data_IF_290881877678
#
_entry.id   IF_290881877678
#
_cell.length_a   1.000
_cell.length_b   1.000
_cell.length_c   1.000
_cell.angle_alpha   90.00
_cell.angle_beta   90.00
_cell.angle_gamma   90.00
#
_symmetry.space_group_name_H-M   'P 1'
#
loop_
_entity.id
_entity.type
_entity.pdbx_description
1 polymer ?
#
# COMPACT_ATOMS: atom_id res chain seq x y z
N UNK A 1 -13.23 13.86 33.96
CA UNK A 1 -11.92 13.60 33.32
C UNK A 1 -12.31 12.67 32.17
N UNK A 2 -11.97 13.49 30.95
CA UNK A 2 -11.92 13.06 29.55
C UNK A 2 -11.13 11.74 29.48
N UNK A 3 -12.13 10.59 28.93
CA UNK A 3 -11.41 9.54 28.55
C UNK A 3 -11.72 9.32 26.85
N UNK A 4 -10.68 9.54 26.07
CA UNK A 4 -10.11 8.99 25.20
C UNK A 4 -9.61 7.39 24.74
N UNK A 5 -9.82 7.03 23.43
CA UNK A 5 -9.58 6.08 23.37
C UNK A 5 -8.78 5.87 21.78
N UNK A 6 -7.38 5.52 21.90
CA UNK A 6 -6.71 5.78 20.44
C UNK A 6 -6.47 4.61 20.22
N UNK A 7 -6.99 4.63 18.03
CA UNK A 7 -6.93 3.37 17.61
C UNK A 7 -5.88 3.58 17.00
N UNK A 8 -4.78 2.71 16.74
CA UNK A 8 -3.72 2.49 16.05
C UNK A 8 -3.95 1.52 15.27
N UNK A 9 -4.11 1.94 13.93
CA UNK A 9 -4.47 0.84 13.09
C UNK A 9 -3.59 1.28 11.84
N UNK A 10 -2.63 0.21 11.46
CA UNK A 10 -1.18 0.44 10.29
C UNK A 10 -2.31 1.20 8.85
N UNK A 11 -3.30 0.34 9.02
CA UNK A 11 -3.72 0.36 7.53
C UNK A 11 -5.04 1.84 7.30
N UNK A 12 -5.23 2.34 8.26
CA UNK A 12 -5.78 3.40 8.81
C UNK A 12 -4.85 5.11 8.55
N UNK A 13 -3.61 4.19 9.47
CA UNK A 13 -2.26 5.32 8.86
C UNK A 13 -1.52 5.61 7.50
N UNK A 14 -1.70 4.34 6.81
CA UNK A 14 -1.33 4.91 5.54
C UNK A 14 -1.98 5.90 4.77
N UNK A 15 -1.29 6.74 4.75
CA UNK A 15 -1.38 7.58 3.98
C UNK A 15 -0.92 7.65 2.61
N UNK A 16 -1.19 7.79 1.37
CA UNK A 16 -0.17 7.35 0.13
C UNK A 16 0.24 8.05 -0.23
N UNK A 17 1.36 8.64 0.34
CA UNK A 17 2.24 9.51 -0.43
C UNK A 17 3.84 9.38 -0.82
N UNK A 18 4.17 7.91 -0.67
CA UNK A 18 5.70 7.46 -1.15
C UNK A 18 5.32 6.06 -2.06
N UNK A 19 6.08 5.78 -2.84
CA UNK A 19 5.81 5.04 -3.77
C UNK A 19 5.97 3.35 -2.94
N UNK A 20 6.45 3.39 -1.68
CA UNK A 20 6.66 2.34 -0.78
C UNK A 20 5.07 2.03 -0.37
N UNK A 21 3.92 2.77 0.10
CA UNK A 21 2.71 2.56 0.45
C UNK A 21 1.42 1.61 -0.98
N UNK A 22 1.83 2.04 -2.49
CA UNK A 22 1.44 1.55 -3.35
C UNK A 22 1.91 0.10 -3.31
N UNK A 23 3.61 -0.05 -3.25
CA UNK A 23 3.73 -1.77 -2.59
C UNK A 23 2.84 -2.10 -1.94
N UNK A 24 2.70 -1.55 -1.03
CA UNK A 24 2.10 -2.57 0.12
C UNK A 24 0.95 -2.53 0.23
N UNK A 25 0.33 -1.76 -0.60
CA UNK A 25 -1.03 -1.88 -1.49
C UNK A 25 -1.35 -2.83 -2.28
N UNK A 26 -0.61 -3.14 -2.85
CA UNK A 26 -0.30 -4.47 -4.04
C UNK A 26 -0.10 -5.63 -3.25
N UNK A 27 0.79 -5.69 -2.47
CA UNK A 27 1.33 -6.66 -1.98
C UNK A 27 -0.32 -7.45 -1.11
N UNK A 28 -0.16 -6.40 0.12
CA UNK A 28 -1.31 -6.72 0.98
C UNK A 28 -3.05 -6.21 0.95
N UNK A 29 -3.15 -5.43 0.29
CA UNK A 29 -4.63 -4.76 -0.46
C UNK A 29 -5.20 -5.49 -1.06
N UNK A 30 -6.74 -5.42 -0.25
CA UNK A 30 -7.68 -6.22 -1.48
C UNK A 30 -7.94 -5.25 -1.59
N UNK A 31 -9.28 -5.81 -2.50
CA UNK A 31 -10.49 -4.54 -3.45
C UNK A 31 -9.93 -3.23 -4.47
N UNK A 32 -11.13 -2.55 -5.15
CA UNK A 32 -10.76 -1.71 -6.07
C UNK A 32 -9.52 -0.72 -5.94
N UNK A 33 -8.81 -0.33 -5.33
CA UNK A 33 -7.91 0.43 -5.36
C UNK A 33 -6.60 -0.33 -5.66
N UNK A 34 -6.34 -1.72 -5.44
CA UNK A 34 -5.61 -3.03 -6.14
C UNK A 34 -5.77 -3.22 -7.04
N UNK A 35 -6.81 -3.77 -7.45
CA UNK A 35 -7.09 -3.58 -9.38
C UNK A 35 -7.15 -2.59 -10.06
N UNK A 36 -7.38 -1.34 -9.54
CA UNK A 36 -7.07 0.36 -10.58
C UNK A 36 -5.47 0.41 -10.37
N UNK A 37 -4.41 -0.08 -9.60
CA UNK A 37 -3.30 -0.11 -9.60
C UNK A 37 -2.49 -1.41 -10.65
N UNK A 38 -3.25 -2.20 -10.37
CA UNK A 38 -2.72 -3.15 -11.90
C UNK A 38 -3.50 -2.72 -13.01
N UNK A 39 -4.49 -2.37 -13.17
CA UNK A 39 -5.19 -1.71 -14.63
C UNK A 39 -3.88 -0.58 -15.54
N UNK A 40 -3.61 0.25 -14.48
CA UNK A 40 -2.87 1.15 -14.96
C UNK A 40 -1.58 1.03 -15.05
N UNK A 41 -0.99 -0.13 -14.73
CA UNK A 41 -0.15 -1.25 -15.67
C UNK A 41 1.07 -0.83 -14.44
N UNK A 42 0.78 -1.03 -12.99
CA UNK A 42 1.76 -1.25 -11.66
C UNK A 42 1.93 -2.38 -11.47
N UNK A 43 3.05 -3.01 -11.15
CA UNK A 43 3.26 -4.12 -10.91
C UNK A 43 4.26 -4.18 -9.37
N UNK A 44 4.42 -5.30 -9.25
CA UNK A 44 5.54 -5.73 -8.01
C UNK A 44 6.48 -6.55 -9.01
N UNK A 45 8.12 -5.60 -8.46
CA UNK A 45 9.70 -6.66 -9.19
C UNK A 45 9.64 -7.04 -7.97
N UNK A 46 10.52 -8.52 -7.76
CA UNK A 46 11.21 -8.47 -6.98
C UNK A 46 12.91 -9.03 -7.64
N UNK A 47 13.40 -8.21 -7.23
CA UNK A 47 15.00 -8.20 -7.73
C UNK A 47 16.25 -8.61 -6.61
N UNK A 48 16.63 -9.57 -6.67
CA UNK A 48 16.83 -10.14 -5.54
C UNK A 48 16.26 -10.07 -4.55
N UNK A 49 16.69 -9.49 -3.00
CA UNK A 49 15.73 -10.05 -2.04
C UNK A 49 14.75 -8.39 -1.71
N UNK A 50 14.82 -7.56 -2.35
CA UNK A 50 14.64 -6.29 -2.76
C UNK A 50 13.30 -6.21 -3.62
N UNK A 51 11.91 -5.73 -2.85
CA UNK A 51 10.70 -5.38 -3.65
C UNK A 51 10.98 -4.13 -4.36
N UNK A 52 10.22 -4.29 -5.42
CA UNK A 52 10.36 -2.58 -6.43
C UNK A 52 8.78 -2.42 -6.81
N UNK A 53 8.39 -0.97 -6.53
CA UNK A 53 7.36 -0.80 -7.77
C UNK A 53 7.83 -0.76 -9.20
N UNK A 54 7.23 -0.99 -10.55
CA UNK A 54 7.51 -0.65 -11.47
C UNK A 54 6.32 -0.78 -12.47
N UNK A 55 6.12 0.20 -13.37
CA UNK A 55 5.11 0.48 -13.87
C UNK A 55 5.49 0.47 -15.80
N UNK A 56 4.66 -0.32 -16.35
CA UNK A 56 4.61 -0.70 -17.88
C UNK A 56 4.76 0.26 -18.73
#
# INVERSE_FOLDING_TARGET
>A
GLSYLIYDSMLAGTDIDEEEDLLDLLIFGEGGARNYLKEIGFFVKIKREKVFLERR
#
